data_IF_907313933320
#
_entry.id   IF_907313933320
#
_cell.length_a   1.000
_cell.length_b   1.000
_cell.length_c   1.000
_cell.angle_alpha   90.00
_cell.angle_beta   90.00
_cell.angle_gamma   90.00
#
_symmetry.space_group_name_H-M   'P 1'
#
loop_
_entity.id
_entity.type
_entity.pdbx_description
1 polymer ?
#
# COMPACT_ATOMS: atom_id res chain seq x y z
N UNK A 1 -79.48 36.19 32.79
CA UNK A 1 -78.55 37.54 32.77
C UNK A 1 -77.02 36.78 33.11
N UNK A 2 -77.17 36.24 34.76
CA UNK A 2 -75.39 35.96 35.02
C UNK A 2 -74.66 35.34 34.17
N UNK A 3 -74.91 34.13 33.18
CA UNK A 3 -74.26 33.64 32.76
C UNK A 3 -73.53 33.79 31.18
N UNK A 4 -74.08 34.92 31.51
CA UNK A 4 -73.32 35.98 29.65
C UNK A 4 -72.58 36.34 30.00
N UNK A 5 -72.30 37.39 31.20
CA UNK A 5 -71.58 37.82 31.89
C UNK A 5 -69.80 37.12 32.29
N UNK A 6 -70.55 36.01 33.13
CA UNK A 6 -69.51 35.13 33.06
C UNK A 6 -68.50 34.79 31.65
N UNK A 7 -69.03 34.55 30.83
CA UNK A 7 -68.70 34.14 29.73
C UNK A 7 -67.97 34.83 29.07
N UNK A 8 -68.34 36.64 29.02
CA UNK A 8 -67.74 37.71 28.23
C UNK A 8 -66.47 37.83 29.59
N UNK A 9 -66.27 37.64 30.89
CA UNK A 9 -64.87 38.14 31.19
C UNK A 9 -63.90 36.89 30.94
N UNK A 10 -64.72 35.41 30.89
CA UNK A 10 -63.57 34.16 30.75
C UNK A 10 -63.18 34.92 29.15
N UNK A 11 -64.09 34.80 28.32
CA UNK A 11 -63.36 35.18 26.78
C UNK A 11 -62.28 36.62 27.00
N UNK A 12 -62.41 38.02 28.00
CA UNK A 12 -61.42 38.81 28.32
C UNK A 12 -60.63 38.18 28.65
N UNK A 13 -60.62 37.28 29.92
CA UNK A 13 -59.12 36.98 30.34
C UNK A 13 -58.32 36.03 29.22
N UNK A 14 -59.13 35.25 28.44
CA UNK A 14 -58.56 34.43 27.42
C UNK A 14 -57.65 35.16 26.97
N UNK A 15 -58.31 36.53 26.06
CA UNK A 15 -57.66 37.33 25.05
C UNK A 15 -56.64 38.00 25.84
N UNK A 16 -56.46 38.43 26.86
CA UNK A 16 -55.36 38.62 27.58
C UNK A 16 -54.03 37.90 27.49
N UNK A 17 -54.54 36.66 28.26
CA UNK A 17 -53.68 35.51 28.14
C UNK A 17 -53.11 35.26 26.79
N UNK A 18 -53.82 35.30 25.65
CA UNK A 18 -52.69 35.54 24.33
C UNK A 18 -52.07 36.82 24.40
N UNK A 19 -52.86 37.70 24.32
CA UNK A 19 -52.21 38.84 23.95
C UNK A 19 -50.73 38.86 24.82
N UNK A 20 -50.44 38.54 25.90
CA UNK A 20 -49.50 38.43 26.47
C UNK A 20 -48.48 37.32 25.98
N UNK A 21 -48.63 35.89 25.90
CA UNK A 21 -47.90 35.09 25.11
C UNK A 21 -47.53 35.73 23.36
N UNK A 22 -48.34 36.50 22.89
CA UNK A 22 -48.13 36.95 21.38
C UNK A 22 -46.90 37.95 21.60
N UNK A 23 -46.85 38.89 22.48
CA UNK A 23 -46.25 39.58 23.32
C UNK A 23 -44.37 39.33 23.28
N UNK A 24 -44.71 38.02 24.52
CA UNK A 24 -43.44 37.22 24.75
C UNK A 24 -42.69 36.50 23.21
N UNK A 25 -43.69 36.09 22.64
CA UNK A 25 -43.33 34.94 21.21
C UNK A 25 -42.85 36.57 20.37
N UNK A 26 -43.41 37.39 20.08
CA UNK A 26 -42.73 38.57 19.40
C UNK A 26 -41.38 39.35 20.14
N UNK A 27 -41.47 39.40 21.31
CA UNK A 27 -40.05 39.89 21.69
C UNK A 27 -38.81 39.01 21.58
N UNK A 28 -39.33 37.22 21.69
CA UNK A 28 -37.97 36.15 21.65
C UNK A 28 -37.41 35.73 19.99
N UNK A 29 -38.48 36.12 19.01
CA UNK A 29 -38.11 35.63 17.67
C UNK A 29 -36.81 36.64 17.13
N UNK A 30 -36.76 37.90 17.62
CA UNK A 30 -35.27 38.69 17.37
C UNK A 30 -34.16 37.67 18.24
N UNK A 31 -34.19 37.97 19.47
CA UNK A 31 -33.31 37.10 20.31
C UNK A 31 -33.07 35.73 19.21
N UNK A 32 -33.74 35.09 18.95
CA UNK A 32 -33.54 33.69 18.55
C UNK A 32 -33.30 34.14 16.91
N UNK A 33 -33.41 34.96 16.29
CA UNK A 33 -33.04 35.15 14.83
C UNK A 33 -31.10 35.93 14.72
N UNK A 34 -31.14 36.85 15.94
CA UNK A 34 -30.11 37.00 16.16
C UNK A 34 -29.01 35.76 16.62
N UNK A 35 -29.03 35.03 17.48
CA UNK A 35 -28.58 33.43 17.67
C UNK A 35 -28.68 32.95 16.67
N UNK A 36 -29.57 32.37 15.92
CA UNK A 36 -29.38 31.88 14.49
C UNK A 36 -28.24 32.34 13.88
N UNK A 37 -28.48 33.35 13.36
CA UNK A 37 -27.55 34.46 12.32
C UNK A 37 -26.16 34.52 12.71
N UNK A 38 -25.43 34.39 14.28
CA UNK A 38 -24.17 34.35 14.66
C UNK A 38 -23.77 32.94 14.60
N UNK A 39 -24.86 31.49 14.75
CA UNK A 39 -24.23 30.52 14.74
C UNK A 39 -23.74 30.31 13.11
N UNK A 40 -24.82 30.63 12.13
CA UNK A 40 -24.44 30.52 10.52
C UNK A 40 -22.91 31.36 10.49
N UNK A 41 -23.18 32.38 11.37
CA UNK A 41 -21.36 32.92 10.62
C UNK A 41 -20.46 31.80 11.55
N UNK A 42 -20.52 31.26 12.40
CA UNK A 42 -19.42 30.55 12.93
C UNK A 42 -19.30 29.70 12.11
N UNK A 43 -20.51 29.01 11.07
CA UNK A 43 -20.06 27.85 10.38
C UNK A 43 -19.72 27.74 9.49
N UNK A 44 -19.54 29.54 9.06
CA UNK A 44 -19.51 29.53 7.38
C UNK A 44 -17.93 30.36 7.55
N UNK A 45 -17.28 30.49 8.85
CA UNK A 45 -15.99 30.82 9.32
C UNK A 45 -15.24 29.56 9.55
N UNK A 46 -15.66 28.71 10.00
CA UNK A 46 -14.62 27.33 10.15
C UNK A 46 -14.94 26.23 8.89
N UNK A 47 -16.30 26.51 8.12
CA UNK A 47 -15.91 25.77 6.68
C UNK A 47 -14.99 26.26 5.74
N UNK A 48 -14.89 27.76 6.05
CA UNK A 48 -13.86 28.40 4.72
C UNK A 48 -12.36 27.76 5.77
N UNK A 49 -12.39 27.32 7.37
CA UNK A 49 -10.80 27.13 7.46
C UNK A 49 -10.65 25.83 7.49
N UNK A 50 -11.95 24.94 7.27
CA UNK A 50 -11.52 23.42 6.25
C UNK A 50 -11.16 23.28 5.03
N UNK A 51 -12.16 24.36 4.29
CA UNK A 51 -11.19 24.17 2.92
C UNK A 51 -9.81 25.25 2.64
N UNK A 52 -9.47 25.70 3.83
CA UNK A 52 -8.33 25.94 3.67
C UNK A 52 -7.02 25.17 3.75
N UNK A 53 -7.51 24.20 4.91
CA UNK A 53 -6.49 23.04 5.44
C UNK A 53 -6.64 21.93 4.32
N UNK A 54 -7.70 21.40 3.63
CA UNK A 54 -8.22 20.53 2.30
C UNK A 54 -7.21 20.88 1.70
N UNK A 55 -7.04 22.75 1.35
CA UNK A 55 -5.97 22.68 0.06
C UNK A 55 -4.86 23.06 0.39
N UNK A 56 -4.44 23.07 1.46
CA UNK A 56 -2.97 22.75 2.53
C UNK A 56 -2.31 21.13 2.61
N UNK A 57 -3.60 20.61 2.63
CA UNK A 57 -3.32 19.11 2.91
C UNK A 57 -2.84 18.57 1.34
N UNK A 58 -3.96 19.04 0.31
CA UNK A 58 -3.93 18.64 -1.22
C UNK A 58 -2.48 19.12 -1.40
N UNK A 59 -1.83 20.15 -1.54
CA UNK A 59 -0.73 20.62 -1.74
C UNK A 59 0.41 19.90 -1.59
N UNK A 60 0.65 19.58 0.07
CA UNK A 60 1.38 18.36 0.85
C UNK A 60 1.22 17.27 -0.01
N UNK A 61 0.28 16.20 -0.21
CA UNK A 61 0.14 15.24 -0.70
C UNK A 61 0.66 15.56 -2.37
N UNK A 62 0.48 17.05 -3.04
CA UNK A 62 1.02 16.84 -4.18
C UNK A 62 2.36 16.79 -3.93
N UNK A 63 2.81 17.60 -3.81
CA UNK A 63 4.67 17.99 -3.18
C UNK A 63 5.35 16.37 -2.97
N UNK A 64 4.68 15.98 -1.91
CA UNK A 64 4.98 14.28 -1.45
C UNK A 64 4.98 13.44 -2.65
N UNK A 65 3.58 13.23 -3.38
CA UNK A 65 3.69 12.68 -4.68
C UNK A 65 4.93 13.01 -5.72
N UNK A 66 5.43 14.27 -6.24
CA UNK A 66 6.48 14.98 -6.76
C UNK A 66 7.62 14.63 -6.25
N UNK A 67 7.97 14.36 -4.60
CA UNK A 67 9.25 14.28 -4.18
C UNK A 67 9.49 12.73 -4.45
N UNK A 68 8.34 11.84 -4.48
CA UNK A 68 8.58 9.94 -4.52
C UNK A 68 8.65 9.56 -6.04
N UNK A 69 7.79 10.42 -7.12
CA UNK A 69 8.40 10.51 -8.43
C UNK A 69 9.93 10.80 -8.40
N UNK A 70 10.45 12.00 -7.80
CA UNK A 70 11.56 12.25 -8.34
C UNK A 70 12.48 11.36 -7.64
N UNK A 71 12.32 10.64 -6.45
CA UNK A 71 13.19 9.58 -5.53
C UNK A 71 13.11 8.41 -6.08
N UNK A 72 11.71 7.64 -6.84
CA UNK A 72 11.72 6.48 -7.23
C UNK A 72 11.67 6.58 -8.96
N UNK A 73 11.42 7.55 -9.58
CA UNK A 73 11.34 7.75 -10.98
C UNK A 73 12.41 7.59 -11.64
N UNK A 74 13.43 8.06 -11.44
CA UNK A 74 14.75 7.71 -11.94
C UNK A 74 15.00 6.14 -12.32
N UNK A 75 14.99 5.49 -10.73
CA UNK A 75 14.98 4.14 -10.97
C UNK A 75 14.01 3.05 -11.72
N UNK A 76 12.44 3.72 -12.10
CA UNK A 76 11.78 3.17 -12.86
C UNK A 76 11.66 3.31 -13.84
N UNK A 77 12.83 4.41 -14.17
CA UNK A 77 12.76 4.95 -16.01
C UNK A 77 13.43 4.22 -16.38
N UNK A 78 14.46 3.42 -15.75
CA UNK A 78 15.95 2.52 -15.88
C UNK A 78 15.15 0.91 -16.25
N UNK A 79 14.15 1.18 -16.15
CA UNK A 79 12.73 -0.53 -16.28
C UNK A 79 12.25 -0.13 -17.49
N UNK A 80 12.59 -0.37 -18.31
CA UNK A 80 11.72 -0.14 -19.34
C UNK A 80 10.23 -0.51 -20.21
N UNK A 81 9.53 0.24 -20.99
CA UNK A 81 8.22 -0.27 -21.06
C UNK A 81 8.04 -2.03 -21.62
N UNK A 82 9.12 -2.47 -21.97
CA UNK A 82 9.24 -3.86 -22.55
C UNK A 82 10.03 -4.72 -21.37
N UNK A 83 10.16 -4.37 -20.58
CA UNK A 83 10.89 -5.32 -19.53
C UNK A 83 9.26 -5.15 -19.06
N UNK A 84 8.68 -6.29 -19.16
CA UNK A 84 8.00 -7.35 -18.59
C UNK A 84 9.44 -7.75 -17.56
N UNK A 85 8.77 -7.52 -15.94
CA UNK A 85 10.44 -7.47 -14.76
C UNK A 85 10.80 -9.16 -15.72
N UNK A 86 12.72 -8.93 -15.69
CA UNK A 86 12.84 -10.43 -16.07
C UNK A 86 12.88 -11.35 -15.04
N UNK A 87 11.76 -11.06 -13.68
CA UNK A 87 11.84 -12.16 -12.73
C UNK A 87 10.49 -13.23 -13.68
N UNK A 88 9.68 -13.00 -15.03
CA UNK A 88 9.31 -13.91 -15.81
C UNK A 88 10.64 -14.58 -16.08
N UNK A 89 11.67 -13.91 -17.18
CA UNK A 89 12.74 -14.82 -17.67
C UNK A 89 12.94 -15.25 -16.40
N UNK A 90 13.56 -15.06 -15.15
CA UNK A 90 14.56 -15.93 -14.44
C UNK A 90 13.23 -16.81 -13.90
N UNK A 91 12.03 -16.59 -13.52
CA UNK A 91 11.08 -17.74 -13.28
C UNK A 91 11.05 -18.61 -14.48
N UNK A 92 11.19 -18.60 -15.69
CA UNK A 92 11.11 -19.64 -16.65
C UNK A 92 12.44 -20.22 -16.79
N UNK A 93 13.49 -19.44 -16.46
CA UNK A 93 14.80 -19.62 -16.22
C UNK A 93 15.16 -21.22 -15.31
N UNK A 94 14.86 -20.85 -14.04
CA UNK A 94 14.52 -21.53 -12.78
C UNK A 94 13.80 -22.57 -12.53
N UNK A 95 12.61 -22.40 -14.08
CA UNK A 95 11.51 -23.20 -14.23
C UNK A 95 11.53 -24.57 -14.68
N UNK A 96 12.56 -24.16 -15.48
CA UNK A 96 12.80 -25.05 -16.82
C UNK A 96 13.14 -26.92 -16.54
N UNK A 97 13.59 -26.63 -15.05
CA UNK A 97 13.88 -28.16 -14.39
C UNK A 97 12.51 -28.83 -13.84
N UNK A 98 11.61 -29.21 -14.13
CA UNK A 98 10.69 -29.74 -13.89
C UNK A 98 9.42 -30.39 -14.41
N UNK A 99 9.46 -31.02 -15.19
CA UNK A 99 8.44 -31.76 -16.35
C UNK A 99 7.81 -33.00 -15.41
N UNK A 100 7.42 -32.37 -14.52
CA UNK A 100 6.25 -33.52 -13.77
C UNK A 100 4.83 -32.47 -13.17
N UNK A 101 4.06 -33.24 -12.89
CA UNK A 101 2.06 -32.67 -13.49
C UNK A 101 2.08 -31.97 -11.89
N UNK A 102 1.41 -31.05 -11.86
CA UNK A 102 0.73 -29.89 -10.81
C UNK A 102 0.66 -30.83 -9.75
N UNK A 103 1.53 -30.26 -8.59
CA UNK A 103 1.27 -31.36 -7.25
C UNK A 103 0.44 -29.61 -6.42
N UNK A 104 -0.57 -30.32 -6.03
CA UNK A 104 -1.48 -29.49 -5.00
C UNK A 104 -0.91 -29.46 -4.02
N UNK A 105 -0.58 -28.02 -2.74
CA UNK A 105 0.61 -28.08 -2.04
C UNK A 105 -0.18 -28.94 -0.82
N UNK A 106 -0.27 -30.15 -0.56
CA UNK A 106 0.02 -30.77 0.54
C UNK A 106 0.67 -30.24 1.30
N UNK A 107 0.21 -29.64 2.44
CA UNK A 107 1.31 -29.51 3.83
C UNK A 107 2.12 -31.03 4.74
N UNK A 108 2.85 -31.32 4.12
CA UNK A 108 3.58 -32.18 5.30
C UNK A 108 4.85 -31.70 5.87
N UNK A 109 4.96 -31.28 7.16
CA UNK A 109 5.54 -31.23 8.45
C UNK A 109 7.01 -31.54 8.46
N UNK A 110 8.27 -31.30 7.94
CA UNK A 110 9.24 -31.71 8.50
C UNK A 110 9.84 -32.02 10.18
N UNK A 111 9.53 -32.80 10.86
CA UNK A 111 10.00 -33.15 11.94
C UNK A 111 11.67 -32.93 12.26
N UNK A 112 11.90 -32.03 12.90
CA UNK A 112 13.04 -32.14 13.63
C UNK A 112 13.42 -32.71 14.47
N UNK A 113 14.38 -33.28 14.19
CA UNK A 113 15.54 -34.23 15.55
C UNK A 113 16.44 -34.28 15.26
N UNK A 114 17.50 -33.98 16.54
CA UNK A 114 18.89 -33.93 16.32
C UNK A 114 19.74 -34.38 16.87
N UNK A 115 20.88 -34.64 15.97
CA UNK A 115 22.20 -35.15 17.09
C UNK A 115 23.51 -33.81 17.35
N UNK A 116 23.76 -34.09 18.43
CA UNK A 116 25.12 -33.21 19.06
C UNK A 116 26.15 -34.52 18.44
N UNK A 117 27.57 -34.39 19.20
CA UNK A 117 28.53 -33.57 19.17
C UNK A 117 29.99 -34.62 18.83
N UNK A 118 30.73 -34.05 18.59
CA UNK A 118 32.31 -34.35 18.59
C UNK A 118 33.26 -33.75 17.62
N UNK A 119 34.40 -33.92 19.08
CA UNK A 119 35.48 -33.26 19.03
C UNK A 119 36.86 -32.81 18.11
N UNK A 120 37.20 -31.95 17.65
CA UNK A 120 38.74 -31.51 17.14
C UNK A 120 39.83 -32.28 16.64
N UNK A 121 40.22 -32.80 15.75
CA UNK A 121 41.88 -33.06 15.43
C UNK A 121 41.91 -31.97 14.32
N UNK A 122 43.35 -31.35 14.88
CA UNK A 122 44.51 -30.43 13.98
C UNK A 122 45.06 -31.47 13.26
N UNK A 123 45.96 -31.07 12.49
CA UNK A 123 47.02 -31.09 11.84
C UNK A 123 47.57 -30.48 10.27
N UNK A 124 49.10 -30.20 10.51
CA UNK A 124 49.47 -28.66 9.73
C UNK A 124 50.47 -29.71 8.72
N UNK A 125 51.23 -28.80 8.14
CA UNK A 125 52.21 -28.93 7.20
C UNK A 125 52.62 -29.32 5.79
N UNK A 126 52.62 -28.57 4.48
CA UNK A 126 53.30 -28.44 4.01
C UNK A 126 53.86 -29.25 2.81
N UNK A 127 54.39 -28.69 1.46
CA UNK A 127 55.19 -29.13 0.51
C UNK A 127 54.93 -29.42 -1.18
N UNK A 128 55.20 -28.09 -1.95
CA UNK A 128 55.67 -27.47 -3.01
C UNK A 128 55.39 -28.14 -4.43
N UNK A 129 54.95 -27.66 -5.21
CA UNK A 129 55.31 -28.27 -6.71
C UNK A 129 54.53 -28.99 -7.36
N UNK A 130 53.50 -28.70 -8.26
CA UNK A 130 53.98 -28.67 -9.78
C UNK A 130 52.96 -28.11 -10.90
N UNK A 131 53.61 -26.76 -11.68
CA UNK A 131 52.69 -26.48 -12.83
C UNK A 131 52.56 -27.06 -14.00
N UNK A 132 51.69 -27.16 -14.34
CA UNK A 132 51.52 -27.15 -16.07
C UNK A 132 50.66 -26.01 -16.38
N UNK A 133 51.35 -25.22 -17.44
CA UNK A 133 51.01 -23.99 -18.52
C UNK A 133 49.84 -24.69 -19.24
N UNK A 134 49.09 -23.98 -19.65
CA UNK A 134 48.16 -24.00 -21.36
C UNK A 134 46.95 -25.19 -21.32
N UNK A 135 45.76 -24.57 -21.65
CA UNK A 135 45.31 -23.19 -21.93
C UNK A 135 44.19 -23.22 -21.80
N UNK A 136 43.55 -21.67 -22.10
CA UNK A 136 42.20 -21.11 -21.72
C UNK A 136 41.23 -21.56 -23.00
N UNK A 137 39.83 -21.55 -22.23
CA UNK A 137 38.84 -21.38 -23.37
C UNK A 137 37.77 -22.48 -22.56
N UNK A 138 36.28 -21.89 -22.02
CA UNK A 138 35.09 -22.52 -22.10
C UNK A 138 34.64 -23.17 -20.64
N UNK A 139 34.22 -22.38 -19.54
CA UNK A 139 33.23 -22.99 -18.75
C UNK A 139 33.06 -21.93 -17.66
N UNK A 140 33.23 -21.13 -17.53
CA UNK A 140 33.01 -20.11 -16.39
C UNK A 140 32.64 -18.56 -16.70
N UNK A 141 31.89 -18.47 -17.31
CA UNK A 141 30.90 -17.34 -17.73
C UNK A 141 29.35 -17.23 -17.47
N UNK A 142 28.81 -17.79 -16.47
CA UNK A 142 27.26 -18.05 -16.87
C UNK A 142 26.97 -17.69 -15.49
N UNK A 143 27.42 -18.38 -14.38
CA UNK A 143 27.14 -17.34 -12.40
C UNK A 143 27.07 -16.43 -12.32
N UNK A 144 28.35 -15.91 -12.39
CA UNK A 144 28.94 -14.02 -12.33
C UNK A 144 27.19 -13.45 -12.46
N UNK A 145 26.70 -13.79 -14.09
CA UNK A 145 26.06 -12.65 -14.42
C UNK A 145 24.48 -12.73 -14.08
N UNK A 146 24.28 -13.74 -14.02
CA UNK A 146 22.86 -14.61 -13.67
C UNK A 146 22.67 -14.27 -11.77
N UNK A 147 23.58 -13.84 -10.73
CA UNK A 147 23.16 -13.96 -9.66
C UNK A 147 22.90 -12.18 -9.23
N UNK A 148 23.99 -11.29 -10.39
CA UNK A 148 23.75 -10.10 -10.20
C UNK A 148 22.15 -9.53 -10.69
N UNK A 149 21.70 -10.33 -11.36
CA UNK A 149 20.00 -10.21 -12.36
C UNK A 149 19.24 -10.37 -10.94
N UNK A 150 19.39 -11.22 -10.77
CA UNK A 150 18.37 -11.58 -9.21
C UNK A 150 18.44 -10.68 -7.85
N UNK A 151 19.78 -9.92 -7.99
CA UNK A 151 20.00 -9.11 -7.06
C UNK A 151 19.48 -7.72 -7.51
N UNK A 152 19.51 -7.53 -8.49
CA UNK A 152 18.60 -6.28 -9.05
C UNK A 152 17.20 -6.54 -8.94
N UNK A 153 17.29 -7.35 -9.61
CA UNK A 153 14.95 -7.78 -9.04
C UNK A 153 14.87 -7.58 -7.22
N UNK A 154 15.68 -7.92 -7.17
CA UNK A 154 15.11 -8.11 -5.52
C UNK A 154 15.24 -6.76 -4.90
N UNK A 155 16.32 -5.92 -5.42
CA UNK A 155 16.20 -4.51 -4.98
C UNK A 155 15.13 -3.74 -5.71
N UNK A 156 14.85 -3.61 -6.78
CA UNK A 156 13.76 -3.40 -7.53
C UNK A 156 12.04 -3.61 -6.74
N UNK A 157 12.17 -4.86 -6.61
CA UNK A 157 11.19 -5.08 -5.79
C UNK A 157 10.92 -4.84 -4.45
N UNK A 158 11.92 -4.62 -3.33
CA UNK A 158 12.25 -3.92 -2.29
C UNK A 158 11.65 -2.33 -2.57
N UNK A 159 12.16 -1.96 -3.37
CA UNK A 159 11.94 -0.30 -3.78
C UNK A 159 10.31 -0.06 -3.97
N UNK A 160 9.36 -1.10 -4.95
CA UNK A 160 8.36 -0.87 -5.02
C UNK A 160 7.86 -0.89 -4.05
N UNK A 161 7.86 -2.06 -3.34
CA UNK A 161 7.60 -2.16 -1.93
C UNK A 161 7.24 -1.30 -1.06
N UNK A 162 8.36 -0.25 -0.54
CA UNK A 162 8.54 0.83 -0.03
C UNK A 162 7.85 1.81 -0.35
N UNK A 163 7.80 1.92 -1.99
CA UNK A 163 6.71 3.02 -2.43
C UNK A 163 5.25 2.61 -2.20
N UNK A 164 5.26 1.62 -2.73
CA UNK A 164 3.07 1.01 -2.18
C UNK A 164 2.92 1.43 -0.65
N UNK A 165 4.05 1.12 0.20
CA UNK A 165 3.98 1.49 1.61
C UNK A 165 3.57 3.27 1.85
N UNK A 166 4.61 4.00 1.15
CA UNK A 166 4.06 5.46 1.03
C UNK A 166 3.11 6.05 0.46
N UNK A 167 2.39 4.97 -0.57
CA UNK A 167 1.57 6.04 -1.70
C UNK A 167 0.59 5.26 -0.31
N UNK A 168 0.05 4.04 0.00
CA UNK A 168 -1.16 3.44 0.82
C UNK A 168 -0.99 4.60 2.04
N UNK A 169 0.18 5.02 2.51
CA UNK A 169 -0.41 6.39 3.61
C UNK A 169 -0.58 7.75 2.86
N UNK A 170 0.00 7.58 1.91
CA UNK A 170 -0.53 9.60 0.79
C UNK A 170 -2.29 9.38 1.28
N UNK A 171 -2.74 8.00 0.60
CA UNK A 171 -3.81 7.83 0.12
C UNK A 171 -5.08 7.46 1.17
N UNK A 172 -3.98 7.60 2.53
CA UNK A 172 -4.93 6.73 3.92
C UNK A 172 -5.61 5.52 3.28
N UNK A 173 -5.21 4.80 2.68
CA UNK A 173 -5.51 3.35 2.27
C UNK A 173 -5.04 2.04 2.87
N UNK A 174 -5.14 1.34 3.77
CA UNK A 174 -4.60 0.15 3.79
C UNK A 174 -4.48 -0.98 3.00
N UNK A 175 -3.03 -1.40 2.67
CA UNK A 175 -3.16 -2.71 2.11
C UNK A 175 -3.58 -3.77 2.29
N UNK A 176 -4.32 -4.19 1.40
CA UNK A 176 -4.73 -5.81 1.77
C UNK A 176 -3.87 -6.16 1.96
N UNK A 177 -2.54 -6.67 1.36
CA UNK A 177 -1.26 -7.67 1.78
C UNK A 177 -0.74 -6.71 2.37
N UNK A 178 -0.41 -6.20 3.55
CA UNK A 178 0.68 -5.80 4.89
C UNK A 178 2.15 -5.95 4.50
N UNK A 179 2.85 -5.54 3.65
CA UNK A 179 4.22 -5.27 4.11
C UNK A 179 5.19 -4.83 4.68
N UNK A 180 5.74 -5.63 5.05
CA UNK A 180 7.07 -5.63 6.00
C UNK A 180 8.21 -5.46 5.56
N UNK A 181 9.38 -4.81 6.06
CA UNK A 181 10.76 -4.05 5.82
C UNK A 181 11.24 -3.45 6.69
N UNK A 182 11.09 -4.51 8.07
CA UNK A 182 11.76 -4.30 9.43
C UNK A 182 13.60 -4.63 9.00
N UNK A 183 13.62 -5.62 8.34
CA UNK A 183 15.04 -6.31 8.10
C UNK A 183 15.23 -5.47 6.57
N UNK A 184 15.40 -4.44 6.31
CA UNK A 184 15.56 -3.35 5.01
C UNK A 184 14.72 -3.46 3.85
N UNK A 185 15.09 -3.07 2.88
CA UNK A 185 14.07 -2.72 1.74
C UNK A 185 14.29 -4.35 0.97
N UNK A 186 15.99 -4.97 0.75
CA UNK A 186 16.10 -5.76 -0.14
C UNK A 186 15.71 -7.12 0.44
N UNK A 187 14.80 -6.88 1.60
CA UNK A 187 14.77 -8.31 2.44
C UNK A 187 12.98 -8.32 2.87
N UNK A 188 12.30 -7.28 2.17
CA UNK A 188 10.95 -7.36 2.53
C UNK A 188 9.73 -8.02 2.27
N UNK A 189 9.22 -8.74 2.90
CA UNK A 189 8.12 -9.56 2.87
C UNK A 189 6.75 -9.31 2.67
N UNK A 190 5.70 -9.67 2.20
CA UNK A 190 4.51 -9.63 2.09
C UNK A 190 3.64 -10.75 3.16
N UNK A 191 2.23 -10.24 3.90
CA UNK A 191 1.68 -10.80 4.34
C UNK A 191 0.54 -11.50 3.67
N UNK A 192 -0.46 -12.70 3.85
CA UNK A 192 -1.59 -12.99 3.37
C UNK A 192 -1.89 -13.42 5.05
N UNK A 193 -3.23 -12.20 4.92
CA UNK A 193 -3.97 -12.07 6.14
C UNK A 193 -5.46 -13.28 6.00
N UNK A 194 -5.83 -12.92 4.71
CA UNK A 194 -7.12 -13.59 3.73
C UNK A 194 -6.90 -15.24 3.45
N UNK A 195 -6.18 -15.44 3.18
CA UNK A 195 -5.94 -16.89 2.93
C UNK A 195 -6.87 -17.97 4.19
N UNK A 196 -7.31 -18.63 4.11
CA UNK A 196 -7.86 -19.29 5.27
C UNK A 196 -6.71 -20.55 5.63
N UNK A 197 -6.05 -21.19 6.38
CA UNK A 197 -5.74 -22.50 7.24
C UNK A 197 -4.65 -22.02 6.97
N UNK A 198 -3.64 -20.78 7.30
CA UNK A 198 -2.32 -20.73 7.10
C UNK A 198 -2.28 -20.31 8.50
N UNK A 199 -1.15 -21.16 9.16
CA UNK A 199 -0.08 -20.91 10.49
C UNK A 199 0.20 -19.47 10.04
N UNK A 200 0.37 -18.37 11.79
CA UNK A 200 0.80 -17.25 11.43
C UNK A 200 2.32 -17.57 10.64
N UNK A 201 3.23 -18.28 11.17
CA UNK A 201 4.37 -18.51 10.61
C UNK A 201 4.80 -18.36 8.87
N UNK A 202 3.52 -19.03 8.53
CA UNK A 202 3.32 -19.22 6.95
C UNK A 202 2.92 -18.43 6.47
N UNK A 203 2.13 -17.25 7.16
CA UNK A 203 1.96 -16.08 6.44
C UNK A 203 3.08 -15.04 5.57
N UNK A 204 3.84 -14.91 5.99
CA UNK A 204 4.81 -14.30 5.49
C UNK A 204 5.71 -14.78 4.29
N UNK A 205 5.49 -14.39 3.32
CA UNK A 205 6.32 -14.65 1.58
C UNK A 205 7.12 -13.65 1.80
N UNK A 206 8.61 -13.96 0.96
CA UNK A 206 9.60 -13.12 0.65
C UNK A 206 9.42 -12.46 -0.76
N UNK A 207 9.82 -11.35 -0.59
CA UNK A 207 9.65 -10.55 -2.14
C UNK A 207 11.61 -10.60 -2.50
N UNK A 208 11.93 -11.38 -2.05
CA UNK A 208 13.39 -11.66 -2.71
C UNK A 208 13.45 -13.30 -2.28
N UNK A 209 14.50 -13.88 -3.42
CA UNK A 209 14.80 -15.32 -3.58
C UNK A 209 16.04 -15.32 -2.86
N UNK A 210 15.81 -16.39 -1.92
CA UNK A 210 16.71 -16.96 -0.98
C UNK A 210 17.48 -18.14 -1.47
N UNK A 211 16.66 -19.12 -2.24
CA UNK A 211 17.08 -20.12 -2.86
C UNK A 211 16.36 -20.84 -3.96
N UNK A 212 16.08 -21.65 -4.86
CA UNK A 212 15.77 -22.03 -6.17
C UNK A 212 14.19 -22.74 -5.06
N UNK A 213 14.44 -23.62 -4.32
CA UNK A 213 13.27 -24.52 -3.47
C UNK A 213 12.58 -23.10 -3.12
N UNK A 214 12.48 -21.83 -2.81
CA UNK A 214 11.45 -20.78 -2.44
C UNK A 214 10.77 -20.26 -3.91
N UNK A 215 11.06 -20.58 -4.55
CA UNK A 215 10.78 -20.13 -5.80
C UNK A 215 9.17 -20.12 -5.65
N UNK A 216 8.63 -20.46 -5.26
CA UNK A 216 6.49 -20.61 -5.28
C UNK A 216 6.50 -19.87 -4.91
N UNK A 217 6.94 -19.51 -3.00
CA UNK A 217 6.78 -18.69 -2.07
C UNK A 217 6.96 -17.18 -2.98
N UNK A 218 8.07 -16.78 -3.50
CA UNK A 218 8.65 -15.96 -3.93
C UNK A 218 7.39 -15.28 -5.21
N UNK A 219 6.52 -16.32 -5.81
CA UNK A 219 5.78 -16.34 -7.05
C UNK A 219 4.84 -15.76 -6.21
N UNK A 220 4.76 -16.75 -5.29
CA UNK A 220 3.33 -16.45 -4.58
C UNK A 220 3.29 -14.69 -4.11
N UNK A 221 4.03 -14.40 -2.98
CA UNK A 221 4.49 -13.14 -3.00
C UNK A 221 4.23 -11.50 -3.79
N UNK A 222 5.29 -12.16 -4.95
CA UNK A 222 4.81 -11.16 -6.16
C UNK A 222 3.49 -10.50 -6.95
N UNK A 223 2.76 -11.71 -6.50
CA UNK A 223 1.26 -11.77 -7.05
C UNK A 223 0.22 -11.31 -5.81
N UNK A 224 0.66 -11.55 -4.71
CA UNK A 224 0.15 -10.78 -3.66
C UNK A 224 0.50 -8.81 -3.68
N UNK A 225 1.63 -8.90 -4.24
CA UNK A 225 2.07 -7.56 -4.33
C UNK A 225 1.15 -6.97 -5.36
N UNK A 226 1.11 -7.43 -6.35
CA UNK A 226 0.26 -7.00 -7.79
C UNK A 226 -0.94 -6.81 -7.41
N UNK A 227 -1.65 -7.58 -6.61
CA UNK A 227 -3.08 -7.58 -6.23
C UNK A 227 -3.43 -6.11 -5.46
N UNK A 228 -2.05 -6.06 -4.39
CA UNK A 228 -2.12 -4.89 -3.95
C UNK A 228 -2.14 -3.23 -5.11
N UNK A 229 -1.05 -3.27 -5.86
CA UNK A 229 -0.79 -2.43 -7.11
C UNK A 229 -2.37 -2.25 -7.63
N UNK A 230 -2.73 -3.36 -8.27
CA UNK A 230 -4.02 -3.18 -8.91
C UNK A 230 -5.20 -2.38 -8.36
N UNK A 231 -5.28 -3.34 -7.29
CA UNK A 231 -6.32 -2.28 -5.82
C UNK A 231 -6.39 -0.84 -5.74
N UNK A 232 -4.98 0.01 -5.43
CA UNK A 232 -4.60 0.99 -5.71
C UNK A 232 -5.22 1.71 -6.99
N UNK A 233 -4.71 0.91 -8.00
CA UNK A 233 -5.17 1.24 -9.46
C UNK A 233 -6.46 1.55 -9.44
N UNK A 234 -7.07 0.38 -8.96
CA UNK A 234 -8.41 0.61 -9.29
C UNK A 234 -8.90 1.66 -8.45
N UNK A 235 -8.95 2.03 -6.97
CA UNK A 235 -9.40 3.23 -6.60
C UNK A 235 -8.89 4.81 -6.61
N UNK A 236 -8.33 4.81 -7.84
CA UNK A 236 -8.49 6.21 -8.76
C UNK A 236 -8.67 5.75 -9.56
N UNK A 237 -9.55 5.10 -10.09
CA UNK A 237 -10.25 4.51 -11.70
C UNK A 237 -9.31 4.24 -13.06
N UNK A 238 -8.14 3.54 -12.41
CA UNK A 238 -7.17 2.97 -13.48
C UNK A 238 -7.80 1.07 -13.49
N UNK A 239 -7.76 1.01 -15.20
CA UNK A 239 -7.86 -0.89 -15.57
C UNK A 239 -6.04 -1.27 -15.03
N UNK A 240 -5.79 -2.49 -14.93
CA UNK A 240 -4.60 -2.96 -14.66
C UNK A 240 -5.02 -3.99 -15.67
N UNK A 241 -4.28 -3.89 -16.73
CA UNK A 241 -4.18 -4.81 -18.54
C UNK A 241 -3.40 -5.78 -18.07
N UNK A 242 -2.32 -6.21 -17.41
CA UNK A 242 -1.43 -7.22 -17.08
C UNK A 242 -0.76 -6.71 -15.82
N UNK A 243 -1.50 -7.63 -14.53
CA UNK A 243 -1.28 -7.88 -13.45
C UNK A 243 0.47 -7.69 -13.24
N UNK A 244 0.98 -8.94 -14.27
CA UNK A 244 2.35 -9.26 -13.65
C UNK A 244 3.03 -8.25 -14.47
N UNK A 245 2.75 -7.00 -14.46
CA UNK A 245 3.55 -5.92 -15.30
C UNK A 245 4.06 -4.87 -13.92
N UNK A 246 3.88 -5.42 -13.17
CA UNK A 246 4.29 -4.78 -11.99
C UNK A 246 4.84 -3.57 -11.95
N UNK A 247 6.08 -3.34 -12.96
CA UNK A 247 6.90 -2.09 -13.11
C UNK A 247 5.64 -1.08 -13.55
N UNK A 248 5.58 -1.25 -14.61
CA UNK A 248 4.80 -0.47 -15.78
C UNK A 248 3.22 -0.10 -15.30
N UNK A 249 2.76 -0.86 -14.04
CA UNK A 249 1.54 -0.80 -13.40
C UNK A 249 1.56 0.39 -12.26
N UNK A 250 2.81 0.49 -11.45
CA UNK A 250 3.23 1.39 -10.14
C UNK A 250 3.73 2.64 -11.45
N UNK A 251 4.50 2.96 -12.16
CA UNK A 251 4.73 3.86 -13.00
C UNK A 251 3.75 4.52 -13.32
N UNK A 252 2.28 4.07 -14.39
CA UNK A 252 1.33 4.80 -15.10
C UNK A 252 0.78 5.19 -13.81
N UNK A 253 0.32 4.39 -12.65
CA UNK A 253 -0.04 4.62 -11.38
C UNK A 253 0.54 5.88 -10.92
N UNK A 254 1.93 6.16 -10.99
CA UNK A 254 2.13 7.32 -10.32
C UNK A 254 2.41 8.76 -11.17
N UNK A 255 2.35 8.51 -12.82
CA UNK A 255 2.36 9.21 -13.93
C UNK A 255 0.86 9.90 -13.72
N UNK A 256 -0.37 9.40 -13.38
CA UNK A 256 -1.95 9.65 -13.90
C UNK A 256 -1.98 9.99 -11.98
N UNK A 257 -1.02 9.85 -10.99
CA UNK A 257 -1.58 10.67 -9.93
C UNK A 257 -1.34 12.48 -10.30
N UNK A 258 0.36 12.26 -10.54
CA UNK A 258 0.81 13.52 -10.88
C UNK A 258 0.02 14.19 -11.78
N UNK A 259 -0.35 14.01 -13.02
CA UNK A 259 -0.90 14.16 -14.02
C UNK A 259 -2.61 14.86 -13.42
N UNK A 260 -3.17 14.01 -12.48
CA UNK A 260 -4.54 13.99 -11.72
C UNK A 260 -3.94 15.42 -11.29
N UNK A 261 -3.42 15.47 -10.55
CA UNK A 261 -3.19 16.58 -9.21
C UNK A 261 -3.00 17.99 -9.95
N UNK A 262 -2.27 18.22 -11.00
CA UNK A 262 -2.18 19.40 -11.73
C UNK A 262 -3.71 19.69 -12.08
N UNK A 263 -4.35 18.82 -12.50
CA UNK A 263 -5.74 18.75 -13.01
C UNK A 263 -7.15 19.25 -11.54
N UNK A 264 -6.23 19.13 -10.41
CA UNK A 264 -7.03 19.71 -9.19
C UNK A 264 -7.00 21.03 -8.85
N UNK A 265 -7.71 21.88 -10.05
CA UNK A 265 -8.82 22.86 -9.60
C UNK A 265 -9.71 22.19 -9.60
N UNK A 266 -10.66 22.44 -8.78
CA UNK A 266 -12.07 21.91 -8.38
C UNK A 266 -12.14 20.88 -7.02
N UNK A 267 -12.02 21.36 -5.88
CA UNK A 267 -12.98 21.27 -4.90
C UNK A 267 -12.76 22.81 -4.48
#
# INVERSE_FOLDING_TARGET
MSGTLSKLDHITQQRAAVEENLERLSSGIPTVTTQLSSILQVVAEKRHHLAELERVLSYRIMMLLTELFGLFGSELRCLGPGESMAVSKLLNTYGSESNRPAVTVAVNKPQLSPPEPNQSVSDEYNGVSEMPLANPADSQLSSTTMDSDVASITAVLGMITHLLRLLAVIFNQPLRYPLDMKEGVSRAKVTDLLTPNLSEGDRRFPLYLLRTSALPAYKYAVALLNRDVSALRALLGLTTPTEEATVWNVRTLLQHCLSSYDQVKLF
#
